data_IF_400116703798
#
_entry.id   IF_400116703798
#
_cell.length_a   1.000
_cell.length_b   1.000
_cell.length_c   1.000
_cell.angle_alpha   90.00
_cell.angle_beta   90.00
_cell.angle_gamma   90.00
#
_symmetry.space_group_name_H-M   'P 1'
#
loop_
_entity.id
_entity.type
_entity.pdbx_description
1 polymer ?
#
# COMPACT_ATOMS: atom_id res chain seq x y z
N UNK A 1 -44.05 -9.06 20.61
CA UNK A 1 -44.75 -9.68 19.00
C UNK A 1 -43.59 -9.35 17.61
N UNK A 2 -43.33 -10.33 17.14
CA UNK A 2 -42.16 -10.63 16.36
C UNK A 2 -42.68 -10.79 14.76
N UNK A 3 -41.97 -10.23 14.13
CA UNK A 3 -42.81 -10.08 12.83
C UNK A 3 -41.25 -10.28 11.70
N UNK A 4 -41.36 -12.01 11.72
CA UNK A 4 -40.12 -12.22 10.43
C UNK A 4 -40.97 -12.33 9.55
N UNK A 5 -41.17 -12.17 7.89
CA UNK A 5 -40.85 -12.45 6.90
C UNK A 5 -40.28 -11.67 5.93
N UNK A 6 -39.06 -12.29 5.59
CA UNK A 6 -38.37 -12.12 4.25
C UNK A 6 -38.87 -12.49 2.94
N UNK A 7 -39.59 -11.53 2.19
CA UNK A 7 -40.48 -11.51 0.77
C UNK A 7 -39.49 -11.02 0.21
N UNK A 8 -38.88 -12.48 -0.39
CA UNK A 8 -37.87 -11.62 -1.80
C UNK A 8 -38.51 -11.23 -2.50
N UNK A 9 -38.37 -9.81 -2.82
CA UNK A 9 -38.31 -9.32 -4.15
C UNK A 9 -36.93 -8.44 -4.21
N UNK A 10 -36.09 -8.44 -5.35
CA UNK A 10 -35.35 -7.79 -5.57
C UNK A 10 -33.77 -8.63 -5.20
N UNK A 11 -32.87 -8.17 -6.46
CA UNK A 11 -31.53 -9.08 -5.96
C UNK A 11 -30.94 -8.45 -5.01
N UNK A 12 -31.21 -8.23 -3.73
CA UNK A 12 -30.82 -7.00 -3.02
C UNK A 12 -30.58 -7.41 -1.48
N UNK A 13 -29.57 -8.10 -1.24
CA UNK A 13 -30.03 -8.74 0.03
C UNK A 13 -29.21 -7.95 1.11
N UNK A 14 -30.27 -7.11 1.39
CA UNK A 14 -30.32 -5.64 2.74
C UNK A 14 -29.62 -6.21 3.50
N UNK A 15 -28.42 -6.15 4.13
CA UNK A 15 -28.02 -6.81 5.32
C UNK A 15 -28.02 -5.56 6.48
N UNK A 16 -29.02 -5.30 6.81
CA UNK A 16 -29.32 -4.69 8.03
C UNK A 16 -28.61 -5.04 9.24
N UNK A 17 -27.86 -3.66 9.60
CA UNK A 17 -27.08 -4.37 11.03
C UNK A 17 -28.24 -4.46 12.26
N UNK A 18 -28.22 -5.62 12.63
CA UNK A 18 -28.67 -5.52 14.48
C UNK A 18 -28.01 -5.41 15.38
N UNK A 19 -27.00 -5.50 15.84
CA UNK A 19 -26.14 -5.51 16.61
C UNK A 19 -24.87 -4.02 16.60
N UNK A 20 -25.07 -2.56 17.45
CA UNK A 20 -24.37 -1.76 17.23
C UNK A 20 -22.95 -2.20 17.26
N UNK A 21 -21.89 -3.35 17.97
CA UNK A 21 -20.74 -3.97 17.38
C UNK A 21 -20.52 -4.26 16.71
N UNK A 22 -21.26 -4.68 15.80
CA UNK A 22 -20.88 -5.54 14.31
C UNK A 22 -20.48 -4.33 13.31
N UNK A 23 -19.67 -5.20 12.47
CA UNK A 23 -19.35 -4.06 11.18
C UNK A 23 -20.41 -3.64 10.19
N UNK A 24 -20.53 -2.70 9.64
CA UNK A 24 -21.39 -1.92 8.69
C UNK A 24 -20.72 -2.14 7.30
N UNK A 25 -21.55 -2.81 6.62
CA UNK A 25 -21.12 -2.75 5.42
C UNK A 25 -20.87 -1.10 4.59
N UNK A 26 -21.17 -0.24 5.30
CA UNK A 26 -21.37 1.01 4.41
C UNK A 26 -20.43 1.64 5.23
N UNK A 27 -19.24 1.12 6.02
CA UNK A 27 -17.72 1.61 6.57
C UNK A 27 -16.99 1.75 5.38
N UNK A 28 -17.20 1.04 4.32
CA UNK A 28 -15.80 1.38 3.05
C UNK A 28 -16.77 2.25 2.06
N UNK A 29 -18.26 2.64 2.27
CA UNK A 29 -18.69 3.48 1.22
C UNK A 29 -18.56 5.10 1.61
N UNK A 30 -18.47 5.40 2.91
CA UNK A 30 -18.94 6.72 3.62
C UNK A 30 -17.53 7.62 3.71
N UNK A 31 -16.40 7.43 2.85
CA UNK A 31 -15.36 8.36 2.41
C UNK A 31 -14.35 7.92 1.69
N UNK A 32 -15.25 7.49 0.33
CA UNK A 32 -14.31 8.27 -0.92
C UNK A 32 -14.40 9.45 -0.96
N UNK A 33 -13.53 10.46 -0.11
CA UNK A 33 -13.34 11.53 -0.89
C UNK A 33 -13.03 11.73 -2.02
N UNK A 34 -13.83 12.13 -3.04
CA UNK A 34 -13.48 12.33 -4.44
C UNK A 34 -12.36 13.48 -4.39
N UNK A 35 -10.98 12.57 -4.41
CA UNK A 35 -9.90 13.03 -4.38
C UNK A 35 -9.25 13.10 -5.82
N UNK A 36 -9.60 13.72 -6.90
CA UNK A 36 -9.40 14.02 -7.97
C UNK A 36 -8.56 13.02 -8.53
N UNK A 37 -9.30 12.16 -9.12
CA UNK A 37 -8.29 10.73 -9.55
C UNK A 37 -7.51 11.39 -11.16
N UNK A 38 -6.78 12.51 -10.95
CA UNK A 38 -5.88 12.63 -11.92
C UNK A 38 -4.75 11.29 -11.90
N UNK A 39 -5.42 10.45 -13.09
CA UNK A 39 -4.66 9.36 -13.41
C UNK A 39 -3.38 9.77 -13.52
N UNK A 40 -2.38 9.32 -12.52
CA UNK A 40 -1.17 9.29 -12.28
C UNK A 40 -0.64 8.23 -13.70
N UNK A 41 0.56 9.16 -14.26
CA UNK A 41 1.08 8.08 -15.68
C UNK A 41 1.91 7.31 -14.89
N UNK A 42 2.15 6.10 -15.33
CA UNK A 42 3.28 4.88 -15.48
C UNK A 42 5.03 5.79 -15.03
N UNK A 43 5.22 6.80 -15.84
CA UNK A 43 6.20 7.09 -15.14
C UNK A 43 6.07 8.02 -13.88
N UNK A 44 5.30 8.71 -13.75
CA UNK A 44 4.98 9.37 -12.56
C UNK A 44 5.03 8.83 -11.09
N UNK A 45 3.92 7.56 -11.00
CA UNK A 45 4.50 6.58 -10.57
C UNK A 45 6.06 5.86 -9.88
N UNK A 46 6.23 5.92 -11.07
CA UNK A 46 7.71 5.16 -10.93
C UNK A 46 8.72 5.88 -10.70
N UNK A 47 9.15 7.56 -10.66
CA UNK A 47 9.55 8.71 -10.89
C UNK A 47 9.52 8.52 -9.43
N UNK A 48 8.03 8.56 -8.54
CA UNK A 48 7.60 9.06 -7.55
C UNK A 48 8.09 7.61 -6.16
N UNK A 49 7.90 6.73 -7.11
CA UNK A 49 8.49 4.88 -6.06
C UNK A 49 9.95 5.04 -6.00
N UNK A 50 10.34 5.69 -6.77
CA UNK A 50 12.21 5.71 -7.07
C UNK A 50 12.39 6.69 -6.28
N UNK A 51 11.48 7.99 -5.63
CA UNK A 51 11.94 8.90 -4.44
C UNK A 51 11.33 8.43 -3.32
N UNK A 52 10.68 7.16 -3.09
CA UNK A 52 10.24 6.88 -1.80
C UNK A 52 11.72 5.76 -1.37
N UNK A 53 11.86 5.10 -2.53
CA UNK A 53 12.48 4.10 -1.90
C UNK A 53 14.22 5.07 -1.65
N UNK A 54 14.24 5.51 -2.15
CA UNK A 54 15.70 7.04 -1.64
C UNK A 54 15.45 6.90 -0.27
N UNK A 55 13.97 7.72 -0.13
CA UNK A 55 13.71 8.46 1.41
C UNK A 55 13.99 6.94 2.35
N UNK A 56 13.30 5.75 1.83
CA UNK A 56 13.05 4.79 3.03
C UNK A 56 14.72 4.26 3.31
N UNK A 57 15.86 4.22 2.10
CA UNK A 57 17.53 4.36 2.48
C UNK A 57 17.72 5.74 3.17
N UNK A 58 17.39 6.45 3.12
CA UNK A 58 17.86 7.73 4.00
C UNK A 58 17.34 7.44 5.40
N UNK A 59 16.28 6.97 5.48
CA UNK A 59 15.70 6.81 6.72
C UNK A 59 15.77 5.63 7.43
N UNK A 60 16.67 4.16 6.68
CA UNK A 60 17.39 2.86 7.30
C UNK A 60 18.73 3.57 8.19
N UNK A 61 19.65 4.85 7.46
CA UNK A 61 20.39 5.20 7.66
C UNK A 61 20.58 6.08 8.66
N UNK A 62 19.71 7.25 9.18
CA UNK A 62 19.12 7.40 10.33
C UNK A 62 18.70 7.29 11.44
N UNK A 63 18.30 6.09 11.47
CA UNK A 63 17.33 5.27 12.56
C UNK A 63 18.76 4.36 12.77
N UNK A 64 19.94 3.68 12.07
CA UNK A 64 20.88 3.30 12.85
C UNK A 64 21.77 4.19 13.03
N UNK A 65 22.35 5.28 12.58
CA UNK A 65 22.39 6.39 13.13
C UNK A 65 22.27 6.76 14.44
N UNK A 66 20.75 6.90 14.83
CA UNK A 66 20.56 6.92 16.23
C UNK A 66 20.41 5.82 17.51
N UNK A 67 20.30 4.32 16.79
CA UNK A 67 20.43 3.29 17.16
C UNK A 67 21.60 3.18 18.06
N UNK A 68 22.86 3.47 17.44
CA UNK A 68 24.52 3.65 17.79
C UNK A 68 24.37 4.88 18.85
N UNK A 69 23.98 6.26 18.59
CA UNK A 69 24.40 6.90 19.74
C UNK A 69 23.56 7.40 20.67
N UNK A 70 22.27 6.77 21.07
CA UNK A 70 21.15 6.28 21.25
C UNK A 70 20.13 5.37 21.67
N UNK A 71 20.80 4.42 21.74
CA UNK A 71 20.01 3.16 21.70
C UNK A 71 19.13 2.89 22.29
N UNK A 72 18.94 4.09 23.72
CA UNK A 72 17.26 3.80 24.40
C UNK A 72 16.45 4.64 24.09
N UNK A 73 17.03 5.46 22.59
CA UNK A 73 15.52 5.87 21.99
C UNK A 73 14.35 5.41 21.27
N UNK A 74 15.00 3.87 20.39
CA UNK A 74 14.82 3.52 19.48
C UNK A 74 14.39 2.04 19.82
N UNK A 75 13.51 1.19 19.72
CA UNK A 75 13.49 -0.34 19.61
C UNK A 75 14.33 -1.06 18.51
N UNK A 76 15.04 -1.63 18.60
CA UNK A 76 15.54 -2.85 17.55
C UNK A 76 14.41 -3.48 16.89
N UNK A 77 13.13 -3.56 17.05
CA UNK A 77 12.51 -3.98 16.35
C UNK A 77 11.66 -2.91 15.49
N UNK A 78 11.44 -1.55 15.49
CA UNK A 78 11.38 -0.57 14.62
C UNK A 78 12.97 -0.10 13.49
N UNK A 79 14.22 -0.60 14.09
CA UNK A 79 14.95 -0.59 13.23
C UNK A 79 14.93 -2.13 12.07
N UNK A 80 14.56 -3.12 12.68
CA UNK A 80 14.68 -4.00 11.86
C UNK A 80 13.53 -4.70 11.07
N UNK A 81 12.21 -3.52 11.45
CA UNK A 81 11.01 -3.63 10.33
C UNK A 81 11.16 -2.45 9.46
N UNK A 82 12.29 -0.68 9.76
CA UNK A 82 12.51 0.06 8.93
C UNK A 82 13.69 -0.57 7.83
N UNK A 83 14.74 -1.43 8.05
CA UNK A 83 15.47 -2.02 7.10
C UNK A 83 14.69 -2.98 6.57
N UNK A 84 14.01 -4.16 6.82
CA UNK A 84 13.00 -4.76 6.10
C UNK A 84 12.44 -4.20 4.84
N UNK A 85 11.66 -3.35 5.54
CA UNK A 85 11.05 -2.39 4.38
C UNK A 85 11.56 -1.60 3.02
N UNK A 86 12.71 -1.05 3.56
CA UNK A 86 13.80 -0.65 2.68
C UNK A 86 13.85 -1.40 1.65
N UNK A 87 14.82 -2.47 2.51
CA UNK A 87 15.58 -3.58 1.33
C UNK A 87 13.82 -3.99 0.60
N UNK A 88 12.95 -4.49 0.90
CA UNK A 88 11.64 -4.54 0.44
C UNK A 88 11.29 -4.05 -1.06
N UNK A 89 10.97 -2.59 -0.76
CA UNK A 89 10.75 -1.49 -1.32
C UNK A 89 12.33 -1.42 -2.37
N UNK A 90 13.37 -1.66 -2.27
CA UNK A 90 14.78 -1.34 -3.74
C UNK A 90 14.73 -2.60 -4.30
N UNK A 91 14.16 -3.85 -3.52
CA UNK A 91 14.04 -4.92 -4.48
C UNK A 91 12.90 -5.28 -5.55
N UNK A 92 11.76 -5.04 -4.96
CA UNK A 92 10.82 -4.84 -5.69
C UNK A 92 10.86 -3.69 -7.03
N UNK A 93 11.41 -2.23 -6.47
CA UNK A 93 12.32 -1.36 -7.65
C UNK A 93 12.69 -2.23 -8.88
N UNK A 94 13.83 -2.77 -8.21
CA UNK A 94 15.05 -3.40 -8.96
C UNK A 94 14.38 -4.11 -10.15
N UNK A 95 13.03 -5.24 -9.36
CA UNK A 95 12.54 -6.16 -10.19
C UNK A 95 11.74 -5.39 -11.41
N UNK A 96 11.30 -4.04 -11.04
CA UNK A 96 9.99 -3.61 -11.84
C UNK A 96 11.28 -3.12 -13.50
N UNK A 97 12.32 -2.15 -12.55
CA UNK A 97 13.58 -1.98 -13.93
C UNK A 97 14.01 -2.74 -14.52
N UNK A 98 14.16 -4.09 -13.85
CA UNK A 98 14.56 -5.32 -14.79
C UNK A 98 14.05 -6.05 -15.70
N UNK A 99 12.78 -6.23 -15.57
CA UNK A 99 11.43 -6.23 -16.34
C UNK A 99 11.44 -5.28 -17.56
N UNK A 100 11.51 -4.07 -17.52
CA UNK A 100 11.39 -2.93 -18.16
C UNK A 100 12.23 -2.96 -19.49
N UNK A 101 13.88 -3.15 -18.41
CA UNK A 101 14.97 -3.15 -19.45
C UNK A 101 14.65 -4.55 -20.33
N UNK A 102 14.15 -5.39 -19.99
CA UNK A 102 14.45 -6.78 -20.52
C UNK A 102 13.52 -6.95 -21.78
N UNK A 103 12.04 -6.20 -21.25
CA UNK A 103 11.26 -5.91 -22.47
C UNK A 103 11.57 -4.71 -23.56
N UNK A 104 12.64 -3.98 -23.21
CA UNK A 104 13.09 -2.97 -23.92
C UNK A 104 14.10 -3.72 -24.95
N UNK A 105 14.71 -4.83 -24.74
CA UNK A 105 15.70 -5.43 -25.20
C UNK A 105 14.84 -6.54 -26.20
N UNK A 106 13.55 -7.28 -25.60
CA UNK A 106 13.12 -8.19 -26.52
C UNK A 106 12.79 -7.61 -27.61
N UNK A 107 11.79 -6.46 -27.42
CA UNK A 107 11.00 -5.61 -28.60
C UNK A 107 12.35 -5.29 -29.55
N UNK A 108 13.20 -4.28 -29.14
CA UNK A 108 14.32 -4.99 -30.21
C UNK A 108 14.85 -5.46 -31.22
N UNK A 109 15.41 -6.39 -30.48
CA UNK A 109 15.85 -7.91 -30.51
C UNK A 109 14.39 -8.98 -31.52
N UNK A 110 13.60 -8.51 -31.45
CA UNK A 110 12.32 -8.90 -32.40
C UNK A 110 12.51 -8.61 -33.88
N UNK A 111 12.99 -7.95 -33.99
CA UNK A 111 13.67 -7.17 -35.47
C UNK A 111 14.53 -7.49 -36.09
#
# INVERSE_FOLDING_TARGET
MVRIDAFLKENNINLVKKNPLHFDVNLFSSKSSTKNNDVETFKDVLINTITDVNNSQLNVSRVTEKAIFKPSSIDVHDLAIVMARANMNLSILKAVVERGVKAYQDIINVR
#
